data_IF_176909356323
#
_entry.id   IF_176909356323
#
_cell.length_a   1.000
_cell.length_b   1.000
_cell.length_c   1.000
_cell.angle_alpha   90.00
_cell.angle_beta   90.00
_cell.angle_gamma   90.00
#
_symmetry.space_group_name_H-M   'P 1'
#
loop_
_entity.id
_entity.type
_entity.pdbx_description
1 polymer ?
#
# COMPACT_ATOMS: atom_id res chain seq x y z
N UNK A 1 15.09 -24.17 28.08
CA UNK A 1 15.58 -24.53 26.12
C UNK A 1 14.31 -23.71 25.73
N UNK A 2 15.09 -22.42 24.20
CA UNK A 2 13.96 -21.52 23.48
C UNK A 2 13.98 -22.70 22.26
N UNK A 3 12.70 -22.87 21.99
CA UNK A 3 11.89 -23.95 20.51
C UNK A 3 12.73 -22.95 19.67
N UNK A 4 13.21 -23.54 18.62
CA UNK A 4 13.47 -22.35 17.01
C UNK A 4 12.31 -21.86 16.86
N UNK A 5 13.17 -20.49 16.05
CA UNK A 5 12.56 -19.30 15.80
C UNK A 5 11.25 -19.90 14.37
N UNK A 6 11.42 -20.83 13.56
CA UNK A 6 10.67 -22.15 13.22
C UNK A 6 9.30 -22.33 13.57
N UNK A 7 9.33 -22.61 14.82
CA UNK A 7 7.97 -22.62 15.80
C UNK A 7 7.17 -21.77 16.12
N UNK A 8 7.67 -20.43 15.87
CA UNK A 8 7.17 -19.37 16.38
C UNK A 8 6.15 -18.57 15.67
N UNK A 9 6.29 -18.66 14.11
CA UNK A 9 5.73 -17.97 13.16
C UNK A 9 4.22 -17.59 13.75
N UNK A 10 3.53 -16.34 13.69
CA UNK A 10 2.36 -15.88 14.30
C UNK A 10 1.99 -15.57 13.08
N UNK A 11 0.34 -15.45 12.52
CA UNK A 11 -0.79 -15.07 12.01
C UNK A 11 -1.48 -13.69 12.31
N UNK A 12 -1.04 -12.54 11.27
CA UNK A 12 -2.03 -11.28 11.25
C UNK A 12 -2.68 -11.27 10.41
N UNK A 13 -4.44 -11.58 11.06
CA UNK A 13 -5.21 -11.47 10.00
C UNK A 13 -5.76 -10.32 9.93
N UNK A 14 -6.13 -9.55 8.80
CA UNK A 14 -6.69 -8.62 8.51
C UNK A 14 -7.90 -8.42 8.29
N UNK A 15 -8.68 -7.09 8.91
CA UNK A 15 -10.21 -6.52 8.26
C UNK A 15 -10.31 -5.35 7.03
N UNK A 16 -11.00 -5.35 6.30
CA UNK A 16 -11.44 -4.32 5.14
C UNK A 16 -11.13 -2.74 6.01
N UNK A 17 -11.98 -2.66 7.00
CA UNK A 17 -11.75 -1.10 7.59
C UNK A 17 -10.40 -0.76 7.85
N UNK A 18 -9.88 -1.70 8.00
CA UNK A 18 -7.94 -1.54 8.82
C UNK A 18 -7.56 -1.49 7.28
N UNK A 19 -7.60 -1.98 6.33
CA UNK A 19 -6.72 -1.33 5.57
C UNK A 19 -7.30 -0.43 4.14
N UNK A 20 -8.53 0.32 4.37
CA UNK A 20 -8.82 1.21 3.74
C UNK A 20 -8.82 2.69 4.33
N UNK A 21 -8.18 2.51 5.69
CA UNK A 21 -8.16 3.62 6.60
C UNK A 21 -6.40 3.68 6.91
N UNK A 22 -5.67 2.98 7.06
CA UNK A 22 -4.27 2.56 7.45
C UNK A 22 -3.69 1.71 6.73
N UNK A 23 -3.81 1.84 5.61
CA UNK A 23 -2.72 1.10 4.68
C UNK A 23 -1.47 0.98 4.74
N UNK A 24 -1.15 2.41 4.79
CA UNK A 24 0.40 2.75 4.76
C UNK A 24 1.05 2.03 6.08
N UNK A 25 0.70 2.05 7.38
CA UNK A 25 0.92 1.13 8.57
C UNK A 25 1.60 -0.24 8.10
N UNK A 26 0.27 -1.11 7.24
CA UNK A 26 1.10 -2.22 7.04
C UNK A 26 2.32 -2.48 6.21
N UNK A 27 1.86 -1.33 4.79
CA UNK A 27 2.72 -1.21 4.21
C UNK A 27 4.52 -1.64 4.77
N UNK A 28 4.55 -0.02 5.93
CA UNK A 28 5.69 -0.05 6.48
C UNK A 28 6.01 -1.07 7.32
N UNK A 29 5.02 -1.89 8.46
CA UNK A 29 4.98 -2.97 9.54
C UNK A 29 5.78 -3.94 8.16
N UNK A 30 4.97 -4.40 7.01
CA UNK A 30 5.65 -5.89 5.94
C UNK A 30 7.36 -5.50 5.94
N UNK A 31 7.67 -4.26 5.31
CA UNK A 31 9.01 -3.94 4.95
C UNK A 31 9.88 -4.10 6.40
N UNK A 32 9.38 -3.72 7.60
CA UNK A 32 9.78 -3.86 8.85
C UNK A 32 10.10 -5.42 9.27
N UNK A 33 8.82 -6.05 8.99
CA UNK A 33 9.12 -7.32 9.52
C UNK A 33 10.14 -8.00 8.34
N UNK A 34 9.71 -8.22 7.02
CA UNK A 34 10.90 -8.32 6.15
C UNK A 34 12.51 -7.82 6.46
N UNK A 35 12.81 -6.98 7.28
CA UNK A 35 13.99 -6.41 7.19
C UNK A 35 14.65 -7.28 8.55
N UNK A 36 13.22 -7.00 9.73
CA UNK A 36 14.00 -7.97 10.93
C UNK A 36 13.71 -8.98 10.82
N UNK A 37 13.58 -9.80 9.98
CA UNK A 37 13.11 -11.63 9.49
C UNK A 37 12.32 -11.93 10.94
N UNK A 38 11.08 -10.82 11.06
CA UNK A 38 10.23 -11.10 12.46
C UNK A 38 9.64 -12.65 11.39
N UNK A 39 9.03 -13.82 12.51
CA UNK A 39 8.42 -14.76 11.83
C UNK A 39 6.82 -14.47 11.96
N UNK A 40 6.27 -13.55 11.36
CA UNK A 40 4.90 -13.08 11.22
C UNK A 40 4.46 -13.01 9.69
N UNK A 41 3.59 -13.52 9.59
CA UNK A 41 2.60 -13.67 8.09
C UNK A 41 1.28 -13.09 8.61
N UNK A 42 1.26 -11.94 7.64
CA UNK A 42 -0.14 -11.00 7.28
C UNK A 42 -0.73 -11.81 6.40
N UNK A 43 -1.75 -11.97 6.97
CA UNK A 43 -2.79 -13.54 5.68
C UNK A 43 -4.00 -11.84 5.70
N UNK A 44 -4.43 -11.90 4.50
CA UNK A 44 -5.76 -11.01 3.86
C UNK A 44 -6.92 -12.20 3.81
N UNK A 45 -8.23 -12.39 4.38
CA UNK A 45 -9.72 -12.91 4.02
C UNK A 45 -9.93 -13.00 3.05
N UNK A 46 -10.65 -13.79 2.71
CA UNK A 46 -10.80 -13.91 0.83
C UNK A 46 -12.08 -13.09 0.94
N UNK A 47 -13.18 -13.00 1.96
CA UNK A 47 -14.09 -11.53 2.18
C UNK A 47 -13.56 -10.13 1.98
N UNK A 48 -12.24 -10.16 2.71
CA UNK A 48 -11.56 -8.91 2.20
C UNK A 48 -11.33 -8.48 1.08
N UNK A 49 -10.53 -9.52 0.41
CA UNK A 49 -10.62 -9.12 -1.55
C UNK A 49 -11.76 -9.12 -1.86
N UNK A 50 -12.97 -9.70 -1.53
CA UNK A 50 -14.41 -9.56 -2.30
C UNK A 50 -14.87 -7.84 -2.35
N UNK A 51 -14.74 -7.34 -0.68
CA UNK A 51 -15.35 -6.59 -0.01
C UNK A 51 -14.43 -5.23 -1.00
N UNK A 52 -13.04 -5.33 -1.01
CA UNK A 52 -12.50 -4.38 -1.53
C UNK A 52 -12.91 -4.19 -3.27
N UNK A 53 -12.88 -5.13 -4.04
CA UNK A 53 -13.49 -5.40 -5.32
C UNK A 53 -14.88 -4.74 -5.45
N UNK A 54 -15.91 -4.79 -4.55
CA UNK A 54 -17.17 -4.55 -4.64
C UNK A 54 -16.87 -3.00 -4.44
N UNK A 55 -16.29 -2.41 -3.95
CA UNK A 55 -16.09 -0.85 -2.73
C UNK A 55 -15.26 -0.23 -3.93
N UNK A 56 -14.44 -1.18 -5.03
CA UNK A 56 -14.26 -0.24 -6.18
C UNK A 56 -15.21 0.39 -7.18
N UNK A 57 -16.70 0.45 -6.67
CA UNK A 57 -17.18 1.02 -7.03
C UNK A 57 -18.34 2.58 -6.42
N UNK A 58 -17.68 1.69 -4.88
CA UNK A 58 -18.35 3.13 -4.03
C UNK A 58 -17.66 4.59 -4.01
N UNK A 59 -18.70 4.98 -4.24
CA UNK A 59 -18.21 6.67 -4.43
C UNK A 59 -17.84 7.62 -3.09
N UNK A 60 -15.63 7.74 -3.00
CA UNK A 60 -15.22 8.05 -1.81
C UNK A 60 -14.28 6.92 -0.97
N UNK A 61 -15.09 5.63 -1.54
CA UNK A 61 -14.19 4.70 -1.19
C UNK A 61 -13.08 3.90 -2.73
N UNK A 62 -13.62 4.18 -3.33
CA UNK A 62 -12.97 3.67 -4.79
C UNK A 62 -11.60 3.85 -4.70
N UNK A 63 -10.61 5.23 -4.65
CA UNK A 63 -8.97 5.52 -4.24
C UNK A 63 -8.46 4.24 -3.29
N UNK A 64 -9.47 4.27 -2.36
CA UNK A 64 -8.64 3.58 -1.40
C UNK A 64 -8.75 1.98 -1.36
N UNK A 65 -9.75 1.66 -2.09
CA UNK A 65 -10.06 0.02 -1.98
C UNK A 65 -8.86 -0.63 -3.37
N UNK A 66 -8.76 0.44 -4.99
CA UNK A 66 -8.22 0.11 -5.66
C UNK A 66 -6.48 0.06 -5.02
N UNK A 67 -6.44 1.26 -4.07
CA UNK A 67 -4.59 1.31 -3.80
C UNK A 67 -4.68 0.02 -2.53
N UNK A 68 -5.33 -0.76 -1.94
CA UNK A 68 -5.45 -1.33 -0.96
C UNK A 68 -5.48 -2.89 -1.75
N UNK A 69 -5.91 -2.92 -3.11
CA UNK A 69 -5.75 -4.06 -3.41
C UNK A 69 -4.70 -4.44 -4.70
N UNK A 70 -4.25 -3.34 -5.41
CA UNK A 70 -3.09 -3.26 -5.95
C UNK A 70 -1.63 -3.68 -4.73
N UNK A 71 -1.81 -2.94 -3.96
CA UNK A 71 -0.64 -3.28 -2.49
C UNK A 71 -0.29 -4.74 -2.26
N UNK A 72 -1.65 -5.24 -1.80
CA UNK A 72 -1.70 -6.64 -1.30
C UNK A 72 -1.30 -7.74 -2.61
N UNK A 73 -1.90 -7.28 -3.86
CA UNK A 73 -1.62 -8.44 -4.79
C UNK A 73 -0.31 -8.22 -5.35
N UNK A 74 0.61 -7.34 -5.14
CA UNK A 74 2.20 -6.86 -5.65
C UNK A 74 2.86 -7.63 -4.16
N UNK A 75 2.08 -7.71 -2.84
CA UNK A 75 2.94 -7.74 -2.20
C UNK A 75 3.11 -9.67 -1.77
N UNK A 76 2.18 -9.74 -2.05
CA UNK A 76 1.75 -11.31 -1.87
C UNK A 76 2.75 -12.35 -3.14
N UNK A 77 3.11 -11.37 -4.45
CA UNK A 77 3.99 -11.61 -5.16
C UNK A 77 5.41 -11.92 -4.90
N UNK A 78 5.74 -10.92 -4.17
CA UNK A 78 7.30 -9.83 -4.04
C UNK A 78 7.58 -10.78 -2.54
N UNK A 79 6.53 -11.13 -1.67
CA UNK A 79 7.20 -11.37 -0.20
C UNK A 79 6.52 -12.80 0.50
N UNK A 80 6.93 -13.42 1.61
CA UNK A 80 6.25 -14.49 2.10
C UNK A 80 5.36 -13.55 3.32
N UNK A 81 5.64 -12.70 3.69
CA UNK A 81 5.09 -12.41 4.88
C UNK A 81 3.71 -11.59 4.40
N UNK A 82 2.85 -11.37 3.56
CA UNK A 82 1.79 -11.49 3.41
C UNK A 82 1.16 -12.66 2.01
N UNK A 83 0.14 -13.05 2.37
CA UNK A 83 -1.15 -14.36 2.17
C UNK A 83 -2.35 -13.66 1.76
N UNK A 84 -2.76 -14.39 0.40
CA UNK A 84 -4.35 -14.36 0.56
C UNK A 84 -4.66 -15.27 1.42
N UNK A 85 -6.07 -15.92 1.76
CA UNK A 85 -6.98 -17.11 2.17
C UNK A 85 -7.07 -17.76 1.09
N UNK A 86 -6.74 -19.09 1.37
CA UNK A 86 -6.84 -20.35 0.09
C UNK A 86 -8.36 -20.59 -0.30
N UNK A 87 -8.94 -21.21 -0.53
CA UNK A 87 -10.33 -21.78 -0.63
C UNK A 87 -10.76 -22.95 -0.06
N UNK A 88 -9.73 -23.88 0.61
CA UNK A 88 -9.45 -24.79 1.41
C UNK A 88 -8.84 -24.25 3.24
N UNK A 89 -9.04 -22.62 3.25
CA UNK A 89 -8.20 -22.23 4.15
C UNK A 89 -9.43 -22.05 4.98
N UNK A 90 -10.70 -22.77 4.93
CA UNK A 90 -12.03 -22.61 6.17
C UNK A 90 -11.87 -23.12 7.39
N UNK A 91 -12.42 -22.99 8.13
CA UNK A 91 -13.10 -24.48 9.44
C UNK A 91 -14.27 -24.58 8.97
N UNK A 92 -15.24 -23.80 8.46
CA UNK A 92 -16.87 -23.81 8.46
C UNK A 92 -16.80 -24.78 6.99
N UNK A 93 -17.22 -26.23 7.05
CA UNK A 93 -17.92 -26.87 5.95
C UNK A 93 -19.34 -26.67 5.94
N UNK A 94 -20.15 -25.69 5.26
CA UNK A 94 -21.64 -24.97 5.26
C UNK A 94 -22.72 -26.50 5.75
N UNK A 95 -23.26 -25.92 6.41
CA UNK A 95 -24.72 -26.86 6.53
C UNK A 95 -25.09 -25.76 5.83
N UNK A 96 -26.36 -26.32 5.57
CA UNK A 96 -26.70 -25.66 3.83
C UNK A 96 -27.91 -24.74 3.26
N UNK A 97 -27.46 -24.24 4.63
CA UNK A 97 -28.68 -23.22 4.74
C UNK A 97 -28.76 -21.81 5.44
N UNK A 98 -27.32 -21.31 5.78
CA UNK A 98 -26.91 -20.09 6.13
C UNK A 98 -25.96 -19.27 5.59
N UNK A 99 -26.29 -18.34 5.05
CA UNK A 99 -25.16 -17.32 4.45
C UNK A 99 -24.45 -16.44 5.14
N UNK A 100 -22.97 -17.15 5.30
CA UNK A 100 -22.25 -16.16 6.47
C UNK A 100 -21.82 -14.55 6.02
N UNK A 101 -22.35 -13.94 7.13
CA UNK A 101 -21.73 -12.36 6.74
C UNK A 101 -20.20 -12.38 6.56
N UNK A 102 -19.55 -11.05 6.14
CA UNK A 102 -18.42 -11.04 5.76
C UNK A 102 -17.61 -10.72 7.32
N UNK A 103 -18.11 -10.14 8.43
CA UNK A 103 -17.41 -10.66 9.66
C UNK A 103 -17.93 -11.98 10.28
N UNK A 104 -18.13 -13.08 9.97
CA UNK A 104 -18.36 -14.17 10.26
C UNK A 104 -17.03 -14.85 9.54
N UNK A 105 -17.02 -14.90 8.02
CA UNK A 105 -15.78 -15.25 7.07
C UNK A 105 -14.56 -14.55 7.37
N UNK A 106 -14.39 -13.29 8.31
CA UNK A 106 -13.32 -12.73 8.55
C UNK A 106 -12.74 -13.58 9.63
N UNK A 107 -13.67 -14.02 10.84
CA UNK A 107 -13.56 -14.37 12.07
C UNK A 107 -12.97 -16.01 11.76
N UNK A 108 -14.06 -16.61 10.54
CA UNK A 108 -13.65 -17.83 10.53
C UNK A 108 -12.24 -18.48 10.23
N UNK A 109 -11.80 -17.35 8.86
CA UNK A 109 -10.35 -17.45 8.64
C UNK A 109 -9.59 -16.98 9.77
N UNK A 110 -9.59 -16.27 11.05
CA UNK A 110 -8.77 -16.08 11.76
C UNK A 110 -8.95 -17.40 12.86
N UNK A 111 -10.22 -18.04 13.18
CA UNK A 111 -10.06 -19.35 14.10
C UNK A 111 -9.50 -20.76 13.33
N UNK A 112 -9.30 -20.71 11.78
CA UNK A 112 -8.83 -21.56 10.99
C UNK A 112 -7.00 -21.81 11.21
N UNK A 113 -6.53 -20.38 11.16
CA UNK A 113 -5.11 -19.87 11.18
C UNK A 113 -4.76 -20.16 12.61
N UNK A 114 -5.68 -19.92 13.66
CA UNK A 114 -5.58 -20.40 15.09
C UNK A 114 -5.24 -21.92 15.61
N UNK A 115 -5.61 -22.85 14.64
CA UNK A 115 -5.71 -24.03 15.07
C UNK A 115 -4.13 -24.62 14.66
N UNK A 116 -3.66 -23.99 13.85
CA UNK A 116 -2.16 -24.19 13.81
C UNK A 116 -1.25 -23.17 14.39
N UNK A 117 -1.32 -22.07 14.44
CA UNK A 117 -0.46 -21.16 15.28
C UNK A 117 -0.98 -20.23 16.07
N UNK A 118 -0.50 -19.36 16.81
CA UNK A 118 -0.68 -18.08 17.20
C UNK A 118 -1.13 -16.94 16.42
N UNK A 119 -2.63 -16.50 16.46
CA UNK A 119 -3.45 -15.60 15.49
C UNK A 119 -3.91 -14.32 16.44
N UNK A 120 -3.62 -13.61 15.55
CA UNK A 120 -3.81 -12.14 16.00
C UNK A 120 -5.18 -11.83 14.91
N UNK A 121 -6.45 -11.41 15.65
CA UNK A 121 -7.46 -10.34 14.71
C UNK A 121 -7.30 -8.96 14.21
N UNK A 122 -6.88 -8.67 13.56
CA UNK A 122 -6.74 -6.98 13.49
C UNK A 122 -8.08 -6.28 12.90
N UNK A 123 -8.54 -5.48 13.84
CA UNK A 123 -9.84 -4.93 13.59
C UNK A 123 -10.31 -3.65 14.02
N UNK A 124 -10.83 -2.69 13.41
CA UNK A 124 -11.34 -1.62 13.63
C UNK A 124 -12.96 -0.93 13.96
N UNK A 125 -13.51 -2.53 13.62
CA UNK A 125 -14.85 -2.56 14.09
C UNK A 125 -15.43 -3.21 15.40
N UNK A 126 -16.01 -2.65 15.85
CA UNK A 126 -16.64 -3.13 17.26
C UNK A 126 -17.32 -4.27 17.40
N UNK A 127 -17.67 -4.34 16.08
CA UNK A 127 -19.06 -5.77 15.91
C UNK A 127 -17.98 -6.68 16.06
N UNK A 128 -17.02 -6.78 15.23
CA UNK A 128 -16.61 -7.95 14.67
C UNK A 128 -15.52 -8.37 16.19
N UNK A 129 -14.98 -6.92 17.01
CA UNK A 129 -14.34 -7.52 17.69
C UNK A 129 -15.06 -8.34 18.91
N UNK A 130 -16.78 -7.85 18.94
CA UNK A 130 -17.53 -8.27 20.25
C UNK A 130 -17.95 -10.15 19.60
N UNK A 131 -17.98 -10.06 18.27
CA UNK A 131 -17.84 -11.15 17.89
C UNK A 131 -17.12 -12.28 17.69
N UNK A 132 -15.55 -11.89 17.94
CA UNK A 132 -14.50 -12.62 17.88
C UNK A 132 -14.15 -12.64 19.62
N UNK A 133 -14.01 -12.10 20.36
CA UNK A 133 -14.31 -12.02 21.75
C UNK A 133 -15.47 -12.97 22.26
N UNK A 134 -16.92 -12.81 21.95
CA UNK A 134 -17.66 -14.02 22.24
C UNK A 134 -17.19 -15.40 21.64
N UNK A 135 -17.25 -16.33 20.22
CA UNK A 135 -16.84 -17.07 19.56
C UNK A 135 -15.37 -17.76 20.19
N UNK A 136 -14.27 -16.62 19.90
CA UNK A 136 -13.33 -17.65 19.94
C UNK A 136 -12.70 -17.66 21.37
N UNK A 137 -13.30 -17.50 22.49
CA UNK A 137 -13.13 -17.77 23.77
C UNK A 137 -11.55 -17.65 24.14
N UNK A 138 -10.89 -16.62 23.94
CA UNK A 138 -9.15 -16.45 23.51
C UNK A 138 -8.61 -17.27 22.81
N UNK A 139 -8.67 -18.02 21.96
CA UNK A 139 -8.10 -19.13 21.28
C UNK A 139 -7.18 -17.91 20.26
N UNK A 140 -7.84 -16.64 19.84
CA UNK A 140 -7.37 -15.82 19.06
C UNK A 140 -7.25 -14.47 19.71
N UNK A 141 -5.60 -13.72 19.61
CA UNK A 141 -5.65 -12.26 20.05
C UNK A 141 -6.57 -11.22 19.10
N UNK A 142 -6.85 -10.09 19.54
CA UNK A 142 -7.39 -9.59 18.90
C UNK A 142 -6.76 -7.56 19.22
N UNK A 143 -6.65 -7.08 18.06
CA UNK A 143 -6.11 -6.27 18.20
C UNK A 143 -6.91 -5.03 17.76
N UNK A 144 -7.46 -4.10 18.63
CA UNK A 144 -8.64 -3.18 18.41
C UNK A 144 -8.19 -1.94 17.45
N UNK A 145 -8.13 -2.24 16.43
CA UNK A 145 -7.22 -0.26 15.55
C UNK A 145 -8.23 0.39 15.71
N UNK A 146 -8.45 1.18 16.76
CA UNK A 146 -8.91 2.45 17.08
C UNK A 146 -8.06 3.37 16.23
N UNK A 147 -9.40 4.10 15.46
CA UNK A 147 -9.07 5.37 14.76
C UNK A 147 -8.60 6.45 15.42
N UNK A 148 -9.23 6.64 16.19
CA UNK A 148 -8.42 7.60 17.66
C UNK A 148 -7.06 7.97 18.08
N UNK A 149 -6.27 6.59 17.82
CA UNK A 149 -4.88 6.07 18.07
C UNK A 149 -4.02 6.73 16.56
N UNK A 150 -2.99 7.66 16.74
CA UNK A 150 -2.14 7.23 15.66
C UNK A 150 -1.29 6.22 15.48
N UNK A 151 -1.31 5.09 14.63
CA UNK A 151 -0.91 3.85 14.31
C UNK A 151 0.74 3.81 13.40
N UNK A 152 1.49 3.32 14.06
CA UNK A 152 2.74 3.12 13.40
C UNK A 152 3.01 1.74 13.02
N UNK A 153 3.91 1.58 12.84
CA UNK A 153 4.62 0.14 12.44
C UNK A 153 5.06 -0.47 13.96
N UNK A 154 5.63 0.60 14.62
CA UNK A 154 6.27 0.44 15.84
C UNK A 154 5.22 -0.07 16.84
N UNK A 155 3.94 0.89 16.92
CA UNK A 155 3.06 0.58 17.75
C UNK A 155 2.30 -0.51 17.55
N UNK A 156 2.43 -0.72 16.21
CA UNK A 156 1.70 -2.31 15.51
C UNK A 156 2.61 -3.51 16.54
N UNK A 157 3.49 -3.81 16.30
CA UNK A 157 4.57 -4.38 16.58
C UNK A 157 4.40 -4.27 18.40
N UNK A 158 4.33 -3.48 19.00
CA UNK A 158 4.28 -3.02 20.47
C UNK A 158 2.82 -4.13 20.62
N UNK A 159 1.63 -3.75 20.07
CA UNK A 159 0.63 -4.39 19.99
C UNK A 159 0.69 -6.22 20.47
N UNK A 160 1.58 -6.42 18.76
CA UNK A 160 1.92 -8.04 18.47
C UNK A 160 2.43 -8.17 19.33
N UNK A 161 3.60 -7.98 20.19
CA UNK A 161 4.17 -8.26 20.79
C UNK A 161 4.70 -7.79 21.99
N UNK A 162 3.92 -8.09 23.32
CA UNK A 162 3.78 -6.87 24.51
C UNK A 162 5.56 -7.82 25.45
N UNK A 163 5.48 -9.20 24.94
CA UNK A 163 6.48 -9.60 25.66
C UNK A 163 7.51 -9.88 25.67
N UNK A 164 7.81 -10.30 24.06
CA UNK A 164 8.82 -10.03 23.35
C UNK A 164 9.95 -8.93 23.44
N UNK A 165 11.19 -10.03 23.46
CA UNK A 165 12.52 -9.42 23.07
C UNK A 165 13.04 -8.77 21.68
N UNK A 166 12.07 -8.20 21.48
CA UNK A 166 11.72 -7.72 20.11
C UNK A 166 11.96 -5.77 20.25
N UNK A 167 13.49 -5.48 19.11
CA UNK A 167 13.78 -3.89 19.46
C UNK A 167 12.68 -3.04 18.69
N UNK A 168 11.83 -2.29 19.43
CA UNK A 168 10.79 -1.62 19.12
C UNK A 168 11.30 0.12 18.09
N UNK A 169 12.38 -0.25 18.55
CA UNK A 169 13.59 0.94 17.95
C UNK A 169 13.56 1.00 16.58
N UNK A 170 13.64 -0.24 16.34
CA UNK A 170 14.34 -0.69 15.14
C UNK A 170 12.67 -0.77 13.74
N UNK A 171 11.86 -0.38 14.47
CA UNK A 171 10.97 0.12 13.72
C UNK A 171 10.52 1.24 12.89
N UNK A 172 9.86 1.28 11.90
CA UNK A 172 9.47 3.00 11.90
C UNK A 172 8.48 3.47 12.79
N UNK A 173 8.48 4.56 13.13
CA UNK A 173 7.63 5.47 13.61
C UNK A 173 6.85 6.48 12.84
N UNK A 174 6.99 6.03 11.22
CA UNK A 174 6.12 7.24 10.38
C UNK A 174 4.44 6.36 10.60
N UNK A 175 4.07 7.80 11.07
CA UNK A 175 2.24 7.89 11.63
C UNK A 175 2.18 7.72 9.81
N UNK A 176 1.62 6.62 9.34
CA UNK A 176 0.81 6.20 8.37
C UNK A 176 -0.46 6.71 8.01
N UNK A 177 -0.75 7.93 8.54
CA UNK A 177 -1.68 8.60 8.55
C UNK A 177 -2.37 8.30 7.12
N UNK A 178 -3.66 7.85 6.49
CA UNK A 178 -4.45 8.11 5.42
C UNK A 178 -4.59 10.05 5.37
N UNK A 179 -4.36 11.05 4.11
CA UNK A 179 -4.87 12.22 4.20
C UNK A 179 -5.48 12.79 4.56
N UNK A 180 -7.12 11.95 4.90
CA UNK A 180 -8.12 11.91 5.35
C UNK A 180 -8.54 12.25 6.95
N UNK A 181 -7.58 11.40 7.51
CA UNK A 181 -7.76 11.83 9.11
C UNK A 181 -6.61 12.79 8.87
N UNK A 182 -5.52 13.21 8.19
CA UNK A 182 -4.70 14.77 9.30
C UNK A 182 -6.43 15.33 9.37
N UNK A 183 -6.73 15.65 8.20
CA UNK A 183 -8.15 17.00 8.29
C UNK A 183 -8.86 17.00 9.56
N UNK A 184 -9.38 15.84 9.96
CA UNK A 184 -10.18 15.59 10.79
C UNK A 184 -9.84 16.30 12.06
N UNK A 185 -8.40 15.53 12.69
CA UNK A 185 -8.37 16.04 14.01
C UNK A 185 -7.63 17.30 14.24
N UNK A 186 -8.38 18.35 13.53
CA UNK A 186 -8.20 19.48 13.38
C UNK A 186 -9.23 20.67 14.20
N UNK A 187 -10.64 19.58 14.57
CA UNK A 187 -11.70 20.46 14.81
C UNK A 187 -12.60 20.34 16.25
N UNK A 188 -11.20 19.85 16.93
CA UNK A 188 -12.08 18.79 18.14
C UNK A 188 -11.21 19.71 19.26
N UNK A 189 -10.74 21.13 19.30
CA UNK A 189 -9.92 21.25 20.28
C UNK A 189 -10.09 22.64 20.63
N UNK A 190 -10.98 23.39 20.52
CA UNK A 190 -11.05 25.18 20.92
C UNK A 190 -12.31 25.37 22.34
N UNK A 191 -12.23 24.52 22.92
CA UNK A 191 -13.02 25.11 23.65
C UNK A 191 -12.73 23.97 25.46
N UNK A 192 -11.16 23.99 25.68
CA UNK A 192 -11.14 23.78 27.54
C UNK A 192 -10.27 24.78 27.34
N UNK A 193 -10.74 24.72 29.18
CA UNK A 193 -9.72 25.91 29.52
C UNK A 193 -8.98 25.02 30.29
N UNK A 194 -8.29 24.52 30.82
CA UNK A 194 -7.42 23.43 31.29
C UNK A 194 -6.24 24.38 31.27
N UNK A 195 -5.60 24.39 32.87
CA UNK A 195 -4.46 24.89 33.31
C UNK A 195 -3.01 24.58 32.68
N UNK A 196 -1.58 24.74 32.65
CA UNK A 196 -0.59 24.50 32.26
C UNK A 196 -0.01 23.71 33.34
N UNK A 197 0.24 22.06 32.86
CA UNK A 197 1.65 21.44 32.91
C UNK A 197 2.56 21.73 31.87
N UNK A 198 3.93 21.83 32.27
CA UNK A 198 4.59 21.59 31.04
C UNK A 198 5.21 20.80 30.74
N UNK A 199 4.74 20.06 29.72
CA UNK A 199 5.01 18.51 28.52
C UNK A 199 5.65 19.10 27.78
N UNK A 200 7.03 19.05 28.03
CA UNK A 200 8.20 19.23 26.83
C UNK A 200 7.77 17.77 25.62
N UNK A 201 7.62 18.97 24.48
CA UNK A 201 8.10 18.13 23.30
C UNK A 201 7.43 17.03 22.38
N UNK A 202 6.10 17.67 22.54
CA UNK A 202 4.96 16.58 21.03
C UNK A 202 4.51 17.74 20.07
N UNK A 203 5.14 19.04 19.64
CA UNK A 203 5.07 19.50 18.24
C UNK A 203 5.13 17.94 17.18
N UNK A 204 3.62 17.49 17.24
CA UNK A 204 3.65 16.56 16.64
C UNK A 204 3.43 17.17 15.04
N UNK A 205 4.71 17.19 14.09
CA UNK A 205 4.33 18.13 12.90
C UNK A 205 3.08 17.38 12.13
N UNK A 206 1.93 17.75 12.18
CA UNK A 206 0.97 17.69 11.28
C UNK A 206 1.22 17.53 10.15
N UNK A 207 1.79 16.67 9.53
CA UNK A 207 2.01 16.04 8.23
C UNK A 207 0.80 16.36 7.26
N UNK A 208 1.18 17.38 6.36
CA UNK A 208 0.65 18.55 5.57
C UNK A 208 0.13 16.99 4.80
N UNK A 209 -1.52 16.97 4.70
CA UNK A 209 -2.00 16.28 3.63
C UNK A 209 -1.91 16.05 2.37
N UNK A 210 -1.17 17.49 2.01
CA UNK A 210 -0.52 17.10 0.60
C UNK A 210 0.68 16.01 0.35
N UNK A 211 1.05 16.17 1.30
CA UNK A 211 2.65 15.29 1.65
C UNK A 211 2.54 13.76 1.53
N UNK A 212 1.39 13.62 2.59
CA UNK A 212 0.83 12.09 2.36
C UNK A 212 -0.14 11.67 1.41
N UNK A 213 -0.72 12.65 0.90
CA UNK A 213 -1.26 12.36 -0.19
C UNK A 213 -0.25 11.65 -1.40
N UNK A 214 0.70 12.77 -1.50
CA UNK A 214 1.34 12.16 -2.52
C UNK A 214 1.94 11.17 -2.75
N UNK A 215 2.30 10.43 -1.33
CA UNK A 215 3.20 9.42 -1.21
C UNK A 215 2.35 8.50 -1.79
N UNK A 216 0.99 8.50 -1.36
CA UNK A 216 0.10 7.94 -1.65
C UNK A 216 0.12 7.51 -3.38
N UNK A 217 0.33 8.35 -4.39
CA UNK A 217 -0.04 8.46 -5.67
C UNK A 217 1.32 8.24 -5.68
N UNK A 218 2.74 8.05 -5.50
CA UNK A 218 3.88 7.38 -5.78
C UNK A 218 4.09 6.06 -6.01
N UNK A 219 3.44 5.73 -4.81
CA UNK A 219 3.37 4.31 -4.57
C UNK A 219 2.54 3.44 -5.43
N UNK A 220 1.34 4.18 -5.57
CA UNK A 220 -0.17 3.58 -6.24
C UNK A 220 0.35 3.47 -8.08
N UNK A 221 0.78 4.64 -8.49
CA UNK A 221 1.54 4.29 -9.82
C UNK A 221 2.75 4.09 -10.28
N UNK A 222 3.61 3.78 -9.88
CA UNK A 222 4.76 3.22 -9.65
C UNK A 222 4.44 1.40 -9.51
N UNK A 223 3.46 1.29 -9.07
CA UNK A 223 2.71 -0.52 -9.44
C UNK A 223 2.61 -0.34 -10.00
N UNK A 224 0.99 0.75 -11.15
CA UNK A 224 0.54 0.61 -12.34
C UNK A 224 1.64 0.69 -13.37
N UNK A 225 2.54 1.20 -13.25
CA UNK A 225 3.53 1.73 -14.54
C UNK A 225 4.47 0.24 -14.66
N UNK A 226 4.64 -0.44 -13.25
CA UNK A 226 5.04 -1.80 -13.58
C UNK A 226 4.40 -2.70 -13.90
N UNK A 227 3.16 -2.90 -13.86
CA UNK A 227 1.82 -3.59 -14.43
C UNK A 227 1.90 -3.73 -16.09
N UNK A 228 1.77 -2.13 -16.15
CA UNK A 228 2.43 -1.43 -17.35
C UNK A 228 3.05 -1.90 -18.33
N UNK A 229 4.49 -1.77 -18.03
CA UNK A 229 5.48 -2.75 -18.70
C UNK A 229 5.43 -4.12 -18.72
N UNK A 230 4.79 -4.69 -17.99
CA UNK A 230 5.14 -6.30 -17.83
C UNK A 230 3.99 -6.47 -19.03
N UNK A 231 3.05 -6.22 -18.94
CA UNK A 231 1.85 -6.35 -19.86
C UNK A 231 2.29 -5.92 -21.64
N UNK A 232 3.04 -4.65 -21.39
CA UNK A 232 4.34 -4.63 -22.67
C UNK A 232 5.16 -5.56 -23.43
N UNK A 233 5.80 -6.34 -22.57
CA UNK A 233 6.35 -7.28 -22.75
C UNK A 233 5.55 -8.16 -22.93
N UNK A 234 4.88 -8.62 -22.52
CA UNK A 234 3.99 -9.76 -22.99
C UNK A 234 3.03 -9.85 -24.18
N UNK A 235 2.89 -8.95 -24.73
CA UNK A 235 2.38 -8.40 -25.92
C UNK A 235 3.36 -8.13 -27.24
N UNK A 236 4.24 -7.80 -26.50
CA UNK A 236 5.65 -7.86 -27.74
C UNK A 236 5.66 -9.49 -27.31
N UNK A 237 5.56 -9.95 -29.06
CA UNK A 237 5.67 -12.02 -28.96
C UNK A 237 7.68 -11.96 -29.55
N UNK A 238 8.51 -12.64 -28.73
CA UNK A 238 9.26 -12.90 -28.37
C UNK A 238 9.86 -13.30 -29.66
N UNK A 239 10.40 -12.19 -30.57
CA UNK A 239 11.09 -11.80 -31.68
C UNK A 239 12.32 -12.16 -31.32
N UNK A 240 12.18 -13.44 -31.15
CA UNK A 240 14.46 -13.71 -31.40
C UNK A 240 14.20 -15.02 -30.05
N UNK A 241 13.55 -16.48 -30.18
CA UNK A 241 14.23 -17.56 -29.31
C UNK A 241 15.39 -17.20 -29.61
N UNK A 242 17.01 -17.55 -28.44
CA UNK A 242 18.10 -17.33 -29.20
C UNK A 242 18.39 -19.01 -29.78
N UNK A 243 18.43 -18.69 -31.19
CA UNK A 243 19.01 -19.96 -31.88
C UNK A 243 20.46 -19.79 -31.70
N UNK A 244 20.95 -21.17 -31.63
CA UNK A 244 22.69 -21.49 -31.19
C UNK A 244 23.40 -20.98 -32.03
N UNK A 245 22.61 -20.55 -33.51
CA UNK A 245 23.55 -19.66 -34.49
C UNK A 245 23.60 -18.37 -34.63
N UNK A 246 22.80 -17.93 -33.82
CA UNK A 246 23.12 -15.87 -33.71
C UNK A 246 24.27 -15.51 -34.41
N UNK A 247 24.02 -14.77 -35.14
CA UNK A 247 25.47 -13.93 -35.46
C UNK A 247 26.01 -12.88 -34.74
N UNK A 248 26.80 -12.27 -34.33
CA UNK A 248 27.41 -11.72 -33.36
C UNK A 248 26.75 -10.16 -33.33
N UNK A 249 25.97 -10.18 -32.77
CA UNK A 249 25.10 -9.15 -31.96
C UNK A 249 25.97 -7.89 -32.46
N UNK A 250 25.82 -7.22 -33.73
CA UNK A 250 26.77 -5.87 -34.08
C UNK A 250 27.44 -4.81 -33.19
N UNK A 251 28.13 -4.55 -32.87
CA UNK A 251 28.53 -4.00 -31.71
C UNK A 251 28.35 -2.08 -32.23
N UNK A 252 27.43 -1.85 -33.45
CA UNK A 252 26.80 -0.41 -33.64
C UNK A 252 25.09 -0.73 -33.37
N UNK A 253 24.70 -1.93 -33.21
CA UNK A 253 23.07 -1.98 -32.79
C UNK A 253 23.26 -0.98 -31.72
N UNK A 254 22.23 0.05 -31.25
CA UNK A 254 22.29 1.00 -30.14
C UNK A 254 21.72 0.28 -29.08
N UNK A 255 23.18 -0.03 -27.99
CA UNK A 255 22.75 -0.41 -26.91
C UNK A 255 21.48 0.00 -25.76
N UNK A 256 20.55 -0.24 -26.26
CA UNK A 256 19.43 0.52 -25.26
C UNK A 256 18.08 -0.20 -25.00
N UNK A 257 18.87 -1.49 -24.49
CA UNK A 257 17.42 -2.43 -23.66
C UNK A 257 18.31 -2.56 -22.25
N UNK A 258 17.35 -1.52 -21.92
CA UNK A 258 17.80 -1.48 -19.86
C UNK A 258 18.60 -3.08 -19.78
N UNK A 259 19.82 -2.95 -19.79
CA UNK A 259 20.14 -4.41 -19.23
C UNK A 259 20.16 -4.37 -17.86
N UNK A 260 18.98 -3.91 -17.08
CA UNK A 260 18.88 -4.27 -15.71
C UNK A 260 18.55 -5.85 -15.51
N UNK A 261 19.34 -6.70 -14.87
CA UNK A 261 19.49 -8.05 -14.39
C UNK A 261 18.31 -8.08 -13.41
N UNK A 262 17.44 -7.42 -12.89
CA UNK A 262 16.75 -7.32 -12.07
C UNK A 262 15.44 -7.15 -12.47
N UNK A 263 14.17 -7.81 -11.74
CA UNK A 263 12.94 -8.27 -12.22
C UNK A 263 12.65 -6.73 -12.27
N UNK A 264 11.16 -6.95 -13.23
CA UNK A 264 10.70 -5.18 -13.35
C UNK A 264 9.90 -5.08 -12.30
N UNK A 265 9.35 -5.68 -11.14
CA UNK A 265 9.40 -5.32 -9.80
C UNK A 265 9.99 -4.50 -9.13
N UNK A 266 11.09 -4.79 -8.96
CA UNK A 266 12.49 -4.19 -8.61
C UNK A 266 12.89 -2.59 -9.17
N UNK A 267 12.27 -2.50 -10.48
CA UNK A 267 12.90 -1.27 -11.60
C UNK A 267 11.91 -0.12 -10.52
N UNK A 268 13.53 0.76 -10.11
CA UNK A 268 12.96 2.19 -10.09
C UNK A 268 12.18 2.56 -11.31
N UNK A 269 11.53 4.17 -10.68
CA UNK A 269 10.32 4.74 -11.63
C UNK A 269 11.28 4.79 -12.96
N UNK A 270 12.36 5.79 -12.74
CA UNK A 270 13.19 6.36 -14.14
C UNK A 270 13.17 4.97 -14.87
N UNK A 271 13.59 3.77 -14.43
CA UNK A 271 14.12 2.36 -15.52
C UNK A 271 12.82 2.22 -15.79
N UNK A 272 11.42 2.36 -15.36
CA UNK A 272 10.06 1.95 -15.84
C UNK A 272 10.27 3.04 -16.87
N UNK A 273 9.69 4.35 -16.34
CA UNK A 273 9.81 5.90 -17.78
C UNK A 273 10.95 5.55 -18.71
N UNK A 274 12.26 5.15 -18.68
CA UNK A 274 12.87 4.97 -19.42
C UNK A 274 12.57 3.85 -20.65
N UNK A 275 12.06 2.66 -20.15
CA UNK A 275 11.73 1.65 -20.76
C UNK A 275 10.23 2.07 -21.77
N UNK A 276 9.14 2.94 -21.14
CA UNK A 276 8.26 3.23 -21.82
C UNK A 276 8.82 4.37 -23.08
N UNK A 277 9.90 5.20 -23.28
CA UNK A 277 10.21 6.13 -23.62
C UNK A 277 10.69 6.03 -24.85
N UNK A 278 11.68 4.02 -24.25
CA UNK A 278 11.97 3.27 -25.33
C UNK A 278 11.28 3.05 -26.50
N UNK A 279 10.13 2.50 -25.98
CA UNK A 279 8.80 2.07 -26.69
C UNK A 279 8.35 2.94 -27.58
N UNK A 280 7.97 4.22 -27.11
CA UNK A 280 7.75 5.09 -27.91
C UNK A 280 8.34 6.45 -27.73
N UNK A 281 8.95 6.67 -28.60
CA UNK A 281 10.03 7.89 -29.19
C UNK A 281 9.07 9.47 -28.78
N UNK A 282 7.98 9.30 -28.92
CA UNK A 282 7.13 10.36 -28.89
C UNK A 282 6.27 11.00 -27.26
N UNK A 283 6.41 9.95 -26.52
CA UNK A 283 6.68 10.21 -25.22
C UNK A 283 7.53 11.02 -24.31
N UNK A 284 9.18 10.98 -25.02
CA UNK A 284 10.03 11.87 -24.87
C UNK A 284 9.41 13.43 -24.63
N UNK A 285 8.93 13.89 -25.16
CA UNK A 285 8.68 14.79 -26.03
C UNK A 285 7.44 15.79 -24.38
N UNK A 286 6.70 14.86 -24.49
CA UNK A 286 5.84 14.37 -22.89
C UNK A 286 6.55 15.11 -21.61
N UNK A 287 7.43 13.77 -21.34
CA UNK A 287 7.60 13.59 -20.55
C UNK A 287 8.58 14.90 -20.02
N UNK A 288 9.89 15.27 -21.30
CA UNK A 288 10.52 16.28 -20.70
C UNK A 288 9.96 18.12 -21.13
N UNK A 289 8.44 18.18 -20.98
CA UNK A 289 8.25 20.08 -21.06
C UNK A 289 6.73 19.62 -20.36
N UNK A 290 6.48 20.96 -20.17
CA UNK A 290 7.11 21.62 -18.80
C UNK A 290 6.65 20.76 -17.41
N UNK A 291 7.13 21.66 -16.51
CA UNK A 291 7.95 21.41 -15.18
C UNK A 291 6.53 21.00 -14.30
N UNK A 292 6.51 19.59 -13.69
CA UNK A 292 7.79 19.44 -13.07
C UNK A 292 7.81 18.06 -14.11
N UNK A 293 9.59 17.25 -14.10
CA UNK A 293 9.15 16.49 -14.72
C UNK A 293 8.58 14.86 -13.88
N UNK A 294 8.48 14.42 -14.75
CA UNK A 294 7.30 13.29 -14.18
C UNK A 294 7.95 11.83 -13.12
N UNK A 295 9.45 11.63 -13.61
CA UNK A 295 10.49 10.87 -12.60
C UNK A 295 10.55 11.28 -11.08
N UNK A 296 10.90 13.05 -11.24
CA UNK A 296 11.00 13.84 -10.18
C UNK A 296 10.02 13.85 -9.21
N UNK A 297 8.80 13.99 -9.80
CA UNK A 297 7.08 14.22 -8.98
C UNK A 297 6.94 13.10 -8.51
N UNK A 298 7.37 11.73 -9.20
CA UNK A 298 6.95 10.13 -8.90
C UNK A 298 8.07 9.50 -7.77
N UNK A 299 9.23 10.50 -7.72
CA UNK A 299 10.13 10.01 -6.25
C UNK A 299 9.86 10.25 -5.10
N UNK A 300 10.37 9.28 -4.06
CA UNK A 300 9.54 9.83 -2.82
C UNK A 300 10.49 10.82 -2.11
N UNK A 301 10.59 11.36 -1.27
CA UNK A 301 11.10 12.26 -0.96
C UNK A 301 12.12 12.04 0.09
N UNK A 302 13.70 12.40 -0.23
CA UNK A 302 14.78 12.08 0.83
C UNK A 302 15.07 11.00 0.24
N UNK A 303 15.13 11.00 -1.10
CA UNK A 303 15.80 10.10 -1.93
C UNK A 303 17.40 10.74 -2.44
N UNK A 304 18.39 10.67 -1.74
CA UNK A 304 19.88 11.08 -1.99
C UNK A 304 20.20 11.78 -3.01
N UNK A 305 19.30 11.11 -4.23
CA UNK A 305 20.35 11.09 -5.71
C UNK A 305 19.33 12.32 -6.63
N UNK A 306 18.06 12.48 -6.02
CA UNK A 306 16.96 12.99 -6.99
C UNK A 306 16.73 14.35 -6.07
N UNK A 307 15.85 15.34 -6.90
CA UNK A 307 15.23 16.54 -5.97
C UNK A 307 14.11 16.69 -5.73
N UNK A 308 13.55 15.19 -5.26
CA UNK A 308 12.65 15.24 -4.73
C UNK A 308 12.14 15.86 -3.71
N UNK A 309 10.78 15.95 -3.85
CA UNK A 309 9.87 17.50 -3.00
C UNK A 309 8.93 16.79 -2.55
N UNK A 310 8.81 17.25 -0.88
CA UNK A 310 7.38 16.94 -0.14
C UNK A 310 6.12 17.27 -1.09
N UNK A 311 5.49 16.57 -0.61
CA UNK A 311 3.94 16.67 -1.77
C UNK A 311 3.43 18.29 -1.00
N UNK A 312 3.40 19.22 -0.36
CA UNK A 312 3.31 20.45 -0.04
C UNK A 312 4.15 21.33 -0.87
N UNK A 313 5.43 21.16 -1.27
CA UNK A 313 6.43 21.83 -1.83
C UNK A 313 5.97 21.32 -3.64
N UNK A 314 5.13 21.44 -3.87
CA UNK A 314 4.49 20.92 -5.51
C UNK A 314 3.48 21.97 -5.19
N UNK A 315 2.95 22.45 -6.36
CA UNK A 315 1.93 23.65 -6.75
C UNK A 315 1.47 22.64 -7.14
N UNK A 316 -0.43 23.52 -7.18
CA UNK A 316 -1.36 22.35 -7.65
C UNK A 316 -1.27 22.38 -9.05
N UNK A 317 -0.77 23.26 -9.69
CA UNK A 317 -0.32 22.94 -11.59
C UNK A 317 0.69 22.10 -11.60
N UNK A 318 1.57 21.99 -10.28
CA UNK A 318 2.62 20.96 -11.17
C UNK A 318 2.31 19.45 -10.86
N UNK A 319 0.87 19.20 -9.78
CA UNK A 319 0.22 18.27 -9.90
C UNK A 319 -0.36 17.74 -10.77
N UNK A 320 -1.37 18.91 -11.27
CA UNK A 320 -2.25 18.68 -12.42
C UNK A 320 -1.32 18.54 -13.81
N UNK A 321 0.42 19.28 -14.01
CA UNK A 321 0.56 18.96 -14.89
C UNK A 321 1.23 17.45 -14.78
N UNK A 322 1.50 16.93 -13.75
CA UNK A 322 1.98 15.28 -13.87
C UNK A 322 0.89 14.76 -13.58
N UNK A 323 0.15 14.71 -13.40
CA UNK A 323 -1.25 13.92 -13.70
C UNK A 323 -1.76 13.57 -15.14
N UNK A 324 -1.43 15.40 -15.99
CA UNK A 324 -2.18 15.01 -17.18
C UNK A 324 -1.04 13.82 -18.08
N UNK A 325 0.48 13.98 -17.43
CA UNK A 325 1.29 13.08 -18.15
C UNK A 325 0.69 11.69 -17.61
N UNK A 326 0.47 11.35 -16.87
CA UNK A 326 -0.05 9.91 -16.35
C UNK A 326 -0.96 9.79 -17.03
N UNK A 327 -1.93 10.27 -17.23
CA UNK A 327 -3.67 10.59 -18.41
C UNK A 327 -3.38 9.93 -19.94
N UNK A 328 -2.32 10.96 -20.24
CA UNK A 328 -1.58 10.58 -21.58
C UNK A 328 -0.90 9.19 -21.63
N UNK A 329 0.03 8.80 -20.53
CA UNK A 329 0.62 7.16 -20.89
C UNK A 329 -0.42 6.41 -20.44
N UNK A 330 -1.57 6.62 -19.88
CA UNK A 330 -2.59 6.00 -19.47
C UNK A 330 -3.49 5.70 -21.41
N UNK A 331 -3.57 6.67 -21.61
CA UNK A 331 -4.35 7.12 -23.59
C UNK A 331 -3.96 6.51 -24.18
N UNK A 332 -2.51 6.48 -24.22
CA UNK A 332 -1.23 5.71 -25.19
C UNK A 332 -1.10 4.43 -25.07
N UNK A 333 -1.33 3.91 -24.18
CA UNK A 333 -0.63 2.30 -23.90
C UNK A 333 -1.76 1.25 -23.51
N UNK A 334 -3.24 1.98 -22.27
CA UNK A 334 -3.55 1.27 -22.10
C UNK A 334 -5.04 1.39 -22.47
N UNK A 335 -5.64 0.43 -23.46
CA UNK A 335 -6.80 -0.06 -23.92
C UNK A 335 -7.88 -0.30 -22.37
N UNK A 336 -7.00 -1.18 -21.32
CA UNK A 336 -7.62 -1.18 -20.06
C UNK A 336 -7.60 -0.61 -18.76
N UNK A 337 -8.53 0.00 -18.53
CA UNK A 337 -8.62 1.37 -18.03
C UNK A 337 -8.29 1.27 -16.42
N UNK A 338 -6.84 0.81 -16.20
CA UNK A 338 -7.00 0.96 -14.26
C UNK A 338 -5.83 2.26 -14.47
N UNK A 339 -5.00 2.68 -14.83
CA UNK A 339 -4.89 4.02 -14.36
C UNK A 339 -5.37 5.47 -15.06
N UNK A 340 -5.92 5.45 -16.11
CA UNK A 340 -7.24 6.64 -16.49
C UNK A 340 -8.03 6.00 -15.18
N UNK A 341 -9.15 5.39 -14.47
CA UNK A 341 -9.58 4.92 -13.66
C UNK A 341 -8.84 5.20 -11.88
N UNK A 342 -7.74 5.34 -11.89
CA UNK A 342 -7.04 5.93 -10.74
C UNK A 342 -7.01 7.33 -10.50
N UNK A 343 -6.84 7.77 -12.04
CA UNK A 343 -6.67 9.04 -12.14
C UNK A 343 -8.24 10.00 -11.49
N UNK A 344 -9.05 9.49 -12.54
CA UNK A 344 -10.62 9.65 -12.07
C UNK A 344 -11.09 9.17 -10.50
N UNK A 345 -10.82 8.84 -9.81
CA UNK A 345 -10.88 8.17 -8.62
C UNK A 345 -10.09 9.52 -7.58
N UNK A 346 -8.82 9.59 -8.13
CA UNK A 346 -8.42 10.52 -7.15
C UNK A 346 -8.31 11.93 -7.51
N UNK A 347 -9.21 12.28 -8.38
CA UNK A 347 -9.55 13.91 -8.50
C UNK A 347 -10.37 14.89 -7.92
N UNK A 348 -11.46 13.83 -7.05
CA UNK A 348 -11.85 14.99 -5.74
C UNK A 348 -11.14 14.83 -4.90
N UNK A 349 -9.99 14.03 -4.72
CA UNK A 349 -9.17 14.15 -3.03
C UNK A 349 -8.16 14.70 -3.77
N UNK A 350 -7.63 15.20 -4.58
CA UNK A 350 -6.88 16.33 -4.70
C UNK A 350 -7.57 18.09 -4.56
N UNK A 351 -8.97 17.83 -5.51
CA UNK A 351 -9.72 19.16 -4.90
C UNK A 351 -10.11 19.24 -3.35
N UNK A 352 -10.28 18.11 -3.03
CA UNK A 352 -10.46 18.36 -0.99
C UNK A 352 -9.21 19.07 -0.36
N UNK A 353 -8.22 18.15 -0.91
CA UNK A 353 -6.59 18.42 -0.14
C UNK A 353 -6.30 20.11 -0.39
N UNK A 354 -6.41 20.20 -1.80
CA UNK A 354 -6.11 21.59 -2.20
C UNK A 354 -7.36 22.28 -2.07
N UNK A 355 -8.33 22.48 -1.57
CA UNK A 355 -9.43 23.18 -1.28
C UNK A 355 -9.61 23.52 0.48
N UNK A 356 -8.90 22.38 0.78
CA UNK A 356 -8.45 22.59 2.60
C UNK A 356 -7.31 23.67 2.78
N UNK A 357 -8.10 25.17 2.52
CA UNK A 357 -7.45 26.18 2.80
C UNK A 357 -6.51 26.56 3.55
N UNK A 358 -5.32 26.34 3.99
CA UNK A 358 -4.19 26.81 4.99
C UNK A 358 -4.81 27.79 5.83
N UNK A 359 -5.68 27.55 6.91
CA UNK A 359 -5.71 28.35 7.84
C UNK A 359 -4.78 28.57 8.40
N UNK A 360 -3.73 29.44 8.09
CA UNK A 360 -2.40 29.82 8.66
C UNK A 360 -3.19 30.50 10.09
#
# INVERSE_FOLDING_TARGET
MKAPLEESQAFLVLDTNVLLHDLNVFVNFVKDIERLRIPLIVVIPRAVLSELDGQKNDVGLQWFSRRASSWIFEEMRRTQHVKGQASSETIFVPSEQRLLTNDEKILNCALYFSQRRHTLLCTGDKNLCILAQSEAQGTIGIIEFNQRVAWSSRRLAESIFPHEVVDFDAFSDNYGKNYKKASVMKEENDNSMSMDVDEDDLTMTLVDARTSLHIQVINHFKTLLAELVVCLEKKTPATSAPSMHAPPISIHAPKRRPTNPNPISEWSLSELLDYLEYKDSKLDDVLKRPHPPLDRFLTPPYTERSGARRGQDWSRQDWLIALGKLKWIGERWQKDCSILESLRDLHPHLETVFGQAMKI
#
